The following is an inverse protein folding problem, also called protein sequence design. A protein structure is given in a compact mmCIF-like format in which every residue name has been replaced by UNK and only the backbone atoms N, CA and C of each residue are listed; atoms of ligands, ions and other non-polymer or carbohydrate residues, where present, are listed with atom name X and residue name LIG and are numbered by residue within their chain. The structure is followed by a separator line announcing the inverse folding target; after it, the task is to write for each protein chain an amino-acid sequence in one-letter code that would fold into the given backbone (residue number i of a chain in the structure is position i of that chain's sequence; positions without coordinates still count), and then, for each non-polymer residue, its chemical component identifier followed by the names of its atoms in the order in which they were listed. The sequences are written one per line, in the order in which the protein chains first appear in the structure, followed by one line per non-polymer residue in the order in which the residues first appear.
data_IF_534541539108
#
_entry.id   IF_534541539108
#
_cell.length_a   1.000
_cell.length_b   1.000
_cell.length_c   1.000
_cell.angle_alpha   90.00
_cell.angle_beta   90.00
_cell.angle_gamma   90.00
#
_symmetry.space_group_name_H-M   'P 1'
#
loop_
_entity.id
_entity.type
_entity.pdbx_description
1 polymer ?
#
# COMPACT_ATOMS: atom_id res chain seq x y z
N UNK A 1 20.81 11.35 32.88
CA UNK A 1 20.72 10.55 31.74
C UNK A 1 20.13 11.72 30.89
N UNK A 2 21.03 11.99 30.01
CA UNK A 2 21.07 13.14 28.89
C UNK A 2 19.95 12.18 27.97
N UNK A 3 18.76 12.50 27.20
CA UNK A 3 18.38 12.49 25.98
C UNK A 3 19.29 12.43 24.80
N UNK A 4 19.29 11.22 23.67
CA UNK A 4 20.23 11.71 22.66
C UNK A 4 18.76 11.83 22.06
N UNK A 5 19.08 13.96 21.41
CA UNK A 5 18.15 14.20 20.55
C UNK A 5 18.48 13.81 19.08
N UNK A 6 17.99 12.79 18.42
CA UNK A 6 17.97 12.35 17.37
C UNK A 6 17.30 13.77 16.14
N UNK A 7 18.69 14.65 16.08
CA UNK A 7 18.00 15.95 15.04
C UNK A 7 18.42 15.40 13.48
N UNK A 8 17.40 14.80 13.02
CA UNK A 8 17.45 15.30 11.20
C UNK A 8 16.90 16.69 10.64
N UNK A 9 18.29 16.71 10.48
CA UNK A 9 18.56 17.62 9.30
C UNK A 9 18.57 17.09 8.29
N UNK A 10 16.55 17.37 8.32
CA UNK A 10 16.44 17.80 6.72
C UNK A 10 16.59 19.57 5.99
N UNK A 11 17.97 19.09 5.25
CA UNK A 11 18.05 19.98 4.74
C UNK A 11 17.69 20.85 3.70
N UNK A 12 16.66 21.73 4.12
CA UNK A 12 15.78 22.31 2.71
C UNK A 12 16.86 22.46 2.05
N UNK A 13 17.02 21.81 0.81
CA UNK A 13 17.00 22.25 -0.69
C UNK A 13 16.38 23.18 -1.13
N UNK A 14 15.97 24.15 -0.81
CA UNK A 14 15.90 25.74 -1.35
C UNK A 14 16.62 25.76 -2.82
N UNK A 15 15.85 24.87 -3.76
CA UNK A 15 16.39 24.76 -5.31
C UNK A 15 16.40 23.80 -5.81
N UNK A 16 15.44 23.18 -5.81
CA UNK A 16 15.06 21.77 -6.79
C UNK A 16 14.07 21.26 -7.42
N UNK A 17 13.18 22.64 -8.16
CA UNK A 17 12.14 22.08 -9.21
C UNK A 17 12.80 21.45 -9.97
N UNK A 18 12.97 20.22 -10.17
CA UNK A 18 13.39 19.22 -10.93
C UNK A 18 14.43 18.04 -10.97
N UNK A 19 14.70 17.46 -9.44
CA UNK A 19 15.66 17.02 -9.16
C UNK A 19 15.49 15.14 -9.02
N UNK A 20 14.29 14.86 -9.53
CA UNK A 20 14.05 13.57 -10.07
C UNK A 20 13.30 13.45 -11.10
N UNK A 21 14.43 13.20 -12.25
CA UNK A 21 14.11 12.78 -13.46
C UNK A 21 13.49 11.88 -13.05
N UNK A 22 11.99 11.57 -13.96
CA UNK A 22 11.48 10.65 -13.70
C UNK A 22 12.14 9.50 -14.98
N UNK A 23 12.69 8.80 -14.53
CA UNK A 23 13.15 7.69 -16.15
C UNK A 23 11.98 7.15 -16.40
N UNK A 24 10.87 6.84 -16.03
CA UNK A 24 9.85 5.64 -16.39
C UNK A 24 9.13 6.68 -17.63
N UNK A 25 9.13 6.54 -18.53
CA UNK A 25 7.69 6.60 -20.06
C UNK A 25 6.39 6.92 -19.40
N UNK A 26 6.13 8.43 -19.25
CA UNK A 26 4.67 8.39 -18.95
C UNK A 26 3.60 7.15 -19.70
N UNK A 27 2.92 6.11 -18.80
CA UNK A 27 1.93 4.99 -18.96
C UNK A 27 1.12 5.38 -19.44
N UNK A 28 0.96 5.57 -20.97
CA UNK A 28 -0.02 5.57 -21.62
C UNK A 28 -1.54 5.11 -20.89
N UNK A 29 -2.73 6.04 -20.78
CA UNK A 29 -3.88 4.79 -19.38
C UNK A 29 -4.10 3.60 -20.21
N UNK A 30 -4.35 2.58 -19.33
CA UNK A 30 -4.27 1.18 -20.09
C UNK A 30 -5.35 1.20 -20.70
N UNK A 31 -5.20 0.36 -21.92
CA UNK A 31 -6.57 -0.25 -22.74
C UNK A 31 -7.49 -0.02 -21.89
N UNK A 32 -8.96 0.39 -21.99
CA UNK A 32 -10.08 -0.62 -20.87
C UNK A 32 -9.90 -1.74 -21.12
N UNK A 33 -10.15 -1.88 -19.50
CA UNK A 33 -10.14 -3.01 -19.12
C UNK A 33 -11.05 -4.05 -19.89
N UNK A 34 -10.67 -5.38 -20.37
CA UNK A 34 -11.67 -5.97 -21.16
C UNK A 34 -12.82 -6.07 -20.51
N UNK A 35 -13.05 -6.51 -18.93
CA UNK A 35 -14.00 -6.59 -18.38
C UNK A 35 -14.21 -5.51 -16.97
N UNK A 36 -15.68 -5.44 -16.37
CA UNK A 36 -15.88 -4.40 -15.60
C UNK A 36 -15.12 -5.28 -14.10
N UNK A 37 -14.09 -4.63 -13.69
CA UNK A 37 -13.59 -5.00 -12.54
C UNK A 37 -14.34 -4.28 -11.02
N UNK A 38 -15.16 -3.96 -11.18
CA UNK A 38 -16.33 -2.97 -9.96
C UNK A 38 -15.70 -2.28 -9.51
N UNK A 39 -16.14 -1.74 -8.68
CA UNK A 39 -15.95 0.06 -7.92
C UNK A 39 -14.80 -0.13 -7.06
N UNK A 40 -13.76 0.66 -6.94
CA UNK A 40 -12.67 0.14 -5.88
C UNK A 40 -13.57 0.33 -4.31
N UNK A 41 -12.23 -0.97 -3.86
CA UNK A 41 -13.33 -0.71 -2.39
C UNK A 41 -11.92 -0.12 -1.40
N UNK A 42 -12.90 1.19 -1.06
CA UNK A 42 -12.74 2.68 -0.48
C UNK A 42 -12.79 2.05 1.18
N UNK A 43 -11.94 1.99 1.92
CA UNK A 43 -11.99 1.71 3.48
C UNK A 43 -12.28 2.44 4.19
N UNK A 44 -12.07 4.15 3.89
CA UNK A 44 -11.70 4.63 5.08
C UNK A 44 -13.57 5.72 4.86
N UNK A 45 -14.75 5.42 4.35
CA UNK A 45 -15.96 5.91 4.89
C UNK A 45 -16.36 4.87 5.92
N UNK A 46 -16.38 3.07 5.91
CA UNK A 46 -16.43 2.22 7.02
C UNK A 46 -15.28 3.00 8.36
N UNK A 47 -14.37 2.95 7.95
CA UNK A 47 -13.32 3.54 9.72
C UNK A 47 -13.73 5.10 10.13
N UNK A 48 -14.34 5.95 9.27
CA UNK A 48 -15.25 7.25 9.22
C UNK A 48 -16.60 7.01 10.61
N UNK A 49 -17.27 6.30 10.16
CA UNK A 49 -18.22 5.27 10.70
C UNK A 49 -18.25 4.44 12.11
N UNK A 50 -16.74 4.27 12.29
CA UNK A 50 -16.53 2.99 13.05
C UNK A 50 -16.70 1.75 12.74
N UNK A 51 -16.77 1.58 11.27
CA UNK A 51 -17.61 0.31 11.12
C UNK A 51 -16.46 -0.66 10.74
N UNK A 52 -15.63 -1.11 12.14
CA UNK A 52 -14.15 -1.70 11.85
C UNK A 52 -14.16 -2.98 11.17
N UNK A 53 -15.37 -4.00 11.91
CA UNK A 53 -15.56 -5.53 11.55
C UNK A 53 -15.94 -5.38 9.61
N UNK A 54 -17.26 -4.69 9.14
CA UNK A 54 -17.46 -4.49 7.89
C UNK A 54 -16.29 -4.15 7.29
N UNK A 55 -15.42 -2.98 7.99
CA UNK A 55 -14.31 -2.41 7.02
C UNK A 55 -13.39 -4.07 7.18
N UNK A 56 -12.85 -4.76 7.69
CA UNK A 56 -12.57 -5.97 8.17
C UNK A 56 -12.69 -6.96 7.20
N UNK A 57 -14.33 -7.31 7.22
CA UNK A 57 -14.62 -8.51 6.19
C UNK A 57 -14.86 -7.96 4.74
N UNK A 58 -14.84 -6.82 4.18
CA UNK A 58 -14.89 -6.38 3.31
C UNK A 58 -12.96 -6.02 2.08
N UNK A 59 -12.62 -6.28 3.45
CA UNK A 59 -11.05 -6.06 2.83
C UNK A 59 -10.77 -7.31 2.40
N UNK A 60 -10.85 -8.53 3.07
CA UNK A 60 -10.85 -9.61 3.03
C UNK A 60 -10.30 -10.30 1.70
N UNK A 61 -9.07 -10.61 0.98
CA UNK A 61 -9.35 -11.44 -0.30
C UNK A 61 -9.43 -12.73 -0.73
N UNK A 62 -10.85 -13.00 -1.25
CA UNK A 62 -11.22 -13.96 -1.40
C UNK A 62 -11.03 -14.79 -3.25
N UNK A 63 -10.20 -14.19 -3.73
CA UNK A 63 -9.65 -14.63 -5.01
C UNK A 63 -8.95 -16.09 -4.82
N UNK A 64 -9.37 -16.87 -5.50
CA UNK A 64 -8.88 -18.69 -5.79
C UNK A 64 -7.47 -18.83 -5.45
N UNK A 65 -7.10 -17.94 -6.35
CA UNK A 65 -5.23 -17.74 -6.20
C UNK A 65 -4.54 -17.24 -5.81
N UNK A 66 -5.29 -16.76 -4.46
CA UNK A 66 -4.74 -16.19 -2.99
C UNK A 66 -5.28 -16.76 -1.96
N UNK A 67 -6.23 -17.82 -1.95
CA UNK A 67 -6.77 -18.03 -0.77
C UNK A 67 -5.78 -18.84 -0.23
N UNK A 68 -4.52 -19.25 -0.24
CA UNK A 68 -4.09 -20.34 0.95
C UNK A 68 -3.36 -19.61 1.68
N UNK A 69 -3.34 -18.19 1.35
CA UNK A 69 -2.74 -17.34 2.93
C UNK A 69 -3.85 -16.31 2.92
N UNK A 70 -4.26 -16.25 3.92
CA UNK A 70 -4.93 -15.03 4.18
C UNK A 70 -4.67 -13.63 4.24
N UNK A 71 -5.45 -12.51 4.04
CA UNK A 71 -4.85 -11.24 3.52
C UNK A 71 -5.92 -10.42 3.51
N UNK A 72 -5.90 -8.87 2.72
CA UNK A 72 -6.79 -8.37 3.30
C UNK A 72 -5.96 -7.09 2.43
N UNK A 73 -6.91 -6.62 1.44
CA UNK A 73 -6.42 -5.65 0.75
C UNK A 73 -7.33 -4.21 0.42
N UNK A 74 -7.32 -2.77 -0.25
CA UNK A 74 -8.21 -1.61 -0.14
C UNK A 74 -6.79 -1.01 -0.06
N UNK A 75 -8.44 0.28 -0.69
CA UNK A 75 -8.04 1.89 -0.39
C UNK A 75 -8.22 2.56 0.83
N UNK A 76 -6.88 3.62 1.32
CA UNK A 76 -7.25 4.35 2.27
C UNK A 76 -6.89 5.54 1.32
N UNK A 77 -8.44 6.90 1.72
CA UNK A 77 -8.32 7.97 1.05
C UNK A 77 -7.22 8.81 1.97
N UNK A 78 -6.10 9.13 1.10
CA UNK A 78 -5.05 10.00 2.16
C UNK A 78 -4.94 11.18 2.35
N UNK A 79 -5.88 12.00 0.99
CA UNK A 79 -6.33 13.25 0.88
C UNK A 79 -8.02 13.38 -0.26
N UNK A 80 -8.93 13.68 0.52
CA UNK A 80 -9.91 13.93 0.23
C UNK A 80 -10.06 14.64 -0.80
N UNK A 81 -9.47 16.18 -0.67
CA UNK A 81 -9.12 17.29 -1.96
C UNK A 81 -9.14 16.63 -3.04
N UNK A 82 -8.19 15.92 -3.48
CA UNK A 82 -7.58 15.50 -4.34
C UNK A 82 -8.20 14.17 -4.93
N UNK A 83 -9.10 13.98 -4.16
CA UNK A 83 -9.84 12.41 -4.05
C UNK A 83 -8.14 11.36 -4.20
N UNK A 84 -6.85 11.24 -3.67
CA UNK A 84 -5.81 10.59 -3.42
C UNK A 84 -6.18 9.64 -2.37
N UNK A 85 -5.75 8.05 -3.12
CA UNK A 85 -6.02 6.83 -2.82
C UNK A 85 -4.76 6.41 -2.31
N UNK A 86 -4.53 5.57 -1.37
CA UNK A 86 -3.13 4.98 -1.44
C UNK A 86 -4.05 3.24 -0.92
N UNK A 87 -3.52 2.48 -2.19
CA UNK A 87 -3.35 0.79 -2.28
C UNK A 87 -2.83 0.43 -0.93
N UNK A 88 -3.51 -0.80 -0.28
CA UNK A 88 -2.72 -1.60 1.11
C UNK A 88 -2.68 -3.19 0.14
N UNK A 89 -2.05 -3.96 0.64
CA UNK A 89 -2.39 -5.00 1.23
C UNK A 89 -1.45 -6.07 1.94
N UNK A 90 -1.99 -6.16 2.99
CA UNK A 90 -1.89 -6.80 4.83
C UNK A 90 -1.79 -8.15 4.84
N UNK A 91 -0.52 -8.65 5.23
CA UNK A 91 -0.97 -10.21 5.41
C UNK A 91 -0.20 -10.55 6.67
N UNK A 92 -1.29 -11.24 7.64
CA UNK A 92 -1.09 -11.33 8.72
C UNK A 92 0.05 -12.36 8.95
N UNK A 93 0.98 -11.85 10.54
CA UNK A 93 1.92 -12.88 10.53
C UNK A 93 1.26 -14.34 10.72
N UNK A 94 2.37 -15.46 10.39
CA UNK A 94 1.67 -16.86 10.05
C UNK A 94 2.10 -17.34 11.93
N UNK A 95 3.06 -16.87 12.82
CA UNK A 95 3.16 -17.19 14.01
C UNK A 95 2.12 -16.53 15.11
N UNK A 96 2.40 -16.06 16.05
CA UNK A 96 1.31 -15.20 16.79
C UNK A 96 1.54 -13.23 16.44
N UNK A 97 0.23 -13.58 15.48
CA UNK A 97 -0.20 -11.94 15.09
C UNK A 97 -0.77 -10.96 16.56
N UNK A 98 -0.78 -11.85 17.07
CA UNK A 98 -1.15 -10.71 18.31
C UNK A 98 0.54 -10.72 19.34
N UNK A 99 1.37 -10.93 19.13
CA UNK A 99 2.70 -10.72 19.56
C UNK A 99 3.60 -10.45 18.61
N UNK A 100 3.61 -10.47 17.23
CA UNK A 100 4.30 -10.42 15.98
C UNK A 100 4.14 -8.84 15.99
N UNK A 101 5.03 -8.11 15.37
CA UNK A 101 5.57 -6.63 14.96
C UNK A 101 4.57 -6.60 13.90
N UNK A 102 4.17 -5.39 13.57
CA UNK A 102 3.67 -5.06 12.09
C UNK A 102 4.44 -4.56 11.21
N UNK A 103 4.97 -4.83 9.96
CA UNK A 103 6.15 -4.38 9.27
C UNK A 103 5.53 -3.46 8.44
N UNK A 104 6.28 -2.71 7.60
CA UNK A 104 5.76 -1.51 6.15
C UNK A 104 6.63 -1.83 5.41
N UNK A 105 6.52 -2.75 4.41
CA UNK A 105 7.22 -2.44 3.13
C UNK A 105 6.86 -1.59 2.04
N UNK A 106 7.59 -0.69 1.54
CA UNK A 106 7.86 0.17 0.40
C UNK A 106 9.31 -0.17 -0.37
N UNK A 107 8.41 0.08 -1.48
CA UNK A 107 9.85 -0.23 -2.68
C UNK A 107 9.76 1.17 -2.95
N UNK A 108 11.53 1.27 -3.43
CA UNK A 108 12.01 2.28 -4.12
C UNK A 108 11.97 2.85 -5.28
N UNK A 109 12.74 3.50 -5.88
CA UNK A 109 12.62 3.95 -7.31
C UNK A 109 13.45 5.57 -7.62
N UNK A 110 12.12 6.48 -7.42
CA UNK A 110 10.57 6.90 -7.08
C UNK A 110 9.91 6.17 -7.98
N UNK A 111 8.91 5.74 -7.49
CA UNK A 111 7.49 5.62 -8.41
C UNK A 111 7.23 4.18 -8.34
N UNK A 112 7.87 3.46 -8.01
CA UNK A 112 7.47 2.31 -8.16
C UNK A 112 6.81 1.72 -7.69
N UNK A 113 6.14 0.08 -7.36
CA UNK A 113 4.86 0.12 -6.67
C UNK A 113 5.52 -1.32 -5.34
N UNK A 114 5.02 -1.12 -4.27
CA UNK A 114 5.37 -2.14 -3.53
C UNK A 114 4.74 -3.25 -3.54
N UNK A 115 3.80 -4.06 -4.80
CA UNK A 115 3.70 -5.26 -5.38
C UNK A 115 4.72 -5.73 -5.79
N UNK A 116 5.68 -5.27 -6.23
CA UNK A 116 7.31 -5.69 -6.64
C UNK A 116 7.88 -6.41 -5.41
N UNK A 117 7.86 -6.30 -4.28
CA UNK A 117 8.53 -7.02 -3.10
C UNK A 117 7.47 -8.19 -2.54
N UNK A 118 6.31 -7.66 -2.75
CA UNK A 118 5.33 -9.04 -2.70
C UNK A 118 5.40 -10.24 -3.42
N UNK A 119 5.62 -9.82 -4.72
CA UNK A 119 5.42 -11.20 -5.74
C UNK A 119 6.80 -11.32 -6.33
N UNK A 120 7.94 -11.05 -5.57
CA UNK A 120 9.35 -10.97 -6.29
C UNK A 120 10.15 -11.50 -5.54
N UNK A 121 10.31 -10.62 -4.00
CA UNK A 121 11.19 -10.56 -3.03
C UNK A 121 10.53 -11.31 -1.78
N UNK A 122 10.17 -10.96 -0.98
CA UNK A 122 9.91 -11.12 0.63
C UNK A 122 8.90 -11.34 0.65
N UNK A 123 7.16 -11.48 -0.17
CA UNK A 123 5.92 -11.85 0.09
C UNK A 123 5.74 -13.44 -0.40
N UNK A 124 4.81 -13.81 0.16
CA UNK A 124 4.32 -15.49 0.79
C UNK A 124 3.35 -15.48 -0.84
N UNK A 125 4.15 -15.21 -2.08
CA UNK A 125 3.58 -15.24 -3.25
C UNK A 125 4.45 -15.28 -4.34
N UNK A 126 4.57 -15.95 -5.76
CA UNK A 126 5.62 -15.99 -6.86
C UNK A 126 4.34 -16.40 -7.47
N UNK A 127 5.38 -15.16 -8.55
CA UNK A 127 4.49 -15.28 -10.04
C UNK A 127 5.51 -15.84 -10.94
N UNK A 128 5.13 -16.83 -11.34
CA UNK A 128 5.63 -18.09 -12.22
C UNK A 128 5.60 -17.32 -13.68
#
# INVERSE_FOLDING_TARGET
MNPVGVVLVLSQLAGALGAFPNPYRPIAQAAPLLEDVGEPLLLTPYLAEGRLEEARAAAQVTIEAFASVPSYSGFFTVDALFDSNLFFWFIPSQGDYLSDPVVLWLQGGPGASSLYGLFSENGPFVVA
#
